data_IF_640442712990
#
_entry.id   IF_640442712990
#
_cell.length_a   1.000
_cell.length_b   1.000
_cell.length_c   1.000
_cell.angle_alpha   90.00
_cell.angle_beta   90.00
_cell.angle_gamma   90.00
#
_symmetry.space_group_name_H-M   'P 1'
#
loop_
_entity.id
_entity.type
_entity.pdbx_description
1 polymer ?
#
# COMPACT_ATOMS: atom_id res chain seq x y z
N UNK A 1 -10.36 -5.62 -13.95
CA UNK A 1 -9.26 -5.85 -14.55
C UNK A 1 -8.51 -4.33 -14.74
N UNK A 2 -7.22 -4.82 -14.23
CA UNK A 2 -6.30 -3.56 -13.86
C UNK A 2 -5.98 -2.91 -14.64
N UNK A 3 -6.47 -1.61 -14.86
CA UNK A 3 -5.79 -0.98 -16.14
C UNK A 3 -4.12 0.11 -15.95
N UNK A 4 -3.97 -0.80 -14.99
CA UNK A 4 -1.95 -0.09 -15.27
C UNK A 4 -1.17 -1.16 -15.51
N UNK A 5 -0.10 -0.76 -16.15
CA UNK A 5 0.97 -1.83 -16.45
C UNK A 5 1.89 -1.18 -15.83
N UNK A 6 2.96 -2.11 -15.13
CA UNK A 6 4.08 -1.47 -14.77
C UNK A 6 5.28 -1.76 -16.09
N UNK A 7 5.81 -0.41 -16.33
CA UNK A 7 6.40 -0.27 -17.75
C UNK A 7 8.15 -0.49 -17.63
N UNK A 8 8.56 -0.41 -16.21
CA UNK A 8 10.04 -0.51 -15.85
C UNK A 8 10.42 -0.64 -14.43
N UNK A 9 11.25 -0.58 -14.04
CA UNK A 9 12.43 -0.31 -12.85
C UNK A 9 13.04 0.67 -13.52
N UNK A 10 13.97 1.55 -12.70
CA UNK A 10 14.76 2.48 -13.47
C UNK A 10 15.85 2.86 -12.09
N UNK A 11 17.01 3.49 -13.02
CA UNK A 11 18.11 3.81 -12.01
C UNK A 11 18.21 3.06 -10.98
N UNK A 12 17.78 1.39 -10.63
CA UNK A 12 18.15 0.46 -9.28
C UNK A 12 19.29 0.61 -8.89
N UNK A 13 18.98 0.75 -7.77
CA UNK A 13 20.13 1.01 -6.82
C UNK A 13 20.58 2.00 -6.13
N UNK A 14 20.10 3.12 -7.02
CA UNK A 14 20.25 4.42 -6.65
C UNK A 14 19.24 5.20 -5.77
N UNK A 15 20.02 6.28 -5.02
CA UNK A 15 19.09 7.18 -4.34
C UNK A 15 17.86 7.63 -5.19
N UNK A 16 17.63 8.11 -6.26
CA UNK A 16 16.59 8.13 -7.40
C UNK A 16 16.10 7.66 -8.17
N UNK A 17 16.39 5.95 -7.42
CA UNK A 17 15.08 4.92 -8.22
C UNK A 17 13.84 4.78 -8.20
N UNK A 18 12.99 4.44 -9.10
CA UNK A 18 11.86 4.66 -8.98
C UNK A 18 10.80 3.34 -10.08
N UNK A 19 10.15 2.91 -9.72
CA UNK A 19 9.15 1.93 -10.41
C UNK A 19 8.07 3.00 -11.30
N UNK A 20 8.21 2.86 -12.55
CA UNK A 20 7.23 3.30 -13.41
C UNK A 20 6.07 2.82 -14.11
N UNK A 21 4.87 3.51 -13.95
CA UNK A 21 3.44 2.16 -13.98
C UNK A 21 3.12 3.62 -15.77
N UNK A 22 2.36 3.25 -16.50
CA UNK A 22 1.36 3.19 -17.45
C UNK A 22 -0.25 2.86 -17.22
N UNK A 23 -0.82 4.18 -17.80
CA UNK A 23 -2.30 4.09 -17.31
C UNK A 23 -3.13 3.36 -19.11
N UNK A 24 -3.13 2.51 -19.07
CA UNK A 24 -3.98 1.56 -20.56
C UNK A 24 -4.90 2.02 -20.82
N UNK A 25 -6.05 2.44 -19.65
CA UNK A 25 -7.29 3.04 -19.68
C UNK A 25 -7.36 4.17 -18.73
N UNK A 26 -8.83 4.97 -19.00
CA UNK A 26 -8.72 5.83 -17.60
C UNK A 26 -8.92 4.97 -16.53
N UNK A 27 -8.44 4.99 -15.36
CA UNK A 27 -8.70 4.73 -13.80
C UNK A 27 -8.37 5.21 -12.93
N UNK A 28 -8.76 4.77 -11.68
CA UNK A 28 -8.11 5.40 -10.08
C UNK A 28 -7.13 4.44 -9.48
N UNK A 29 -6.61 5.35 -8.63
CA UNK A 29 -5.22 4.51 -7.98
C UNK A 29 -6.02 4.18 -7.13
N UNK A 30 -7.16 4.45 -6.19
CA UNK A 30 -7.58 4.36 -4.91
C UNK A 30 -7.51 3.02 -4.38
N UNK A 31 -7.58 2.82 -3.51
CA UNK A 31 -6.78 1.51 -2.29
C UNK A 31 -6.20 0.46 -3.96
N UNK A 32 -5.20 1.03 -4.53
CA UNK A 32 -4.37 -0.07 -5.27
C UNK A 32 -2.63 -0.06 -4.40
N UNK A 33 -2.81 -1.19 -4.77
CA UNK A 33 -1.24 -1.47 -3.62
C UNK A 33 -0.42 -2.03 -4.92
N UNK A 34 1.34 -1.76 -4.39
CA UNK A 34 2.11 -1.99 -5.21
C UNK A 34 2.72 -2.85 -4.16
N UNK A 35 3.02 -4.02 -4.33
CA UNK A 35 3.63 -5.20 -4.01
C UNK A 35 4.81 -5.28 -4.14
N UNK A 36 6.02 -5.19 -3.61
CA UNK A 36 7.29 -6.15 -4.04
C UNK A 36 7.68 -7.12 -2.71
N UNK A 37 8.20 -8.64 -3.97
CA UNK A 37 8.79 -9.28 -3.28
C UNK A 37 10.24 -9.25 -3.64
N UNK A 38 11.14 -9.23 -2.50
CA UNK A 38 12.40 -10.26 -2.76
C UNK A 38 12.48 -11.68 -2.64
N UNK A 39 13.27 -12.74 -3.38
CA UNK A 39 13.27 -13.87 -3.43
C UNK A 39 14.67 -14.21 -2.80
N UNK A 40 14.80 -15.53 -2.19
CA UNK A 40 15.98 -16.06 -1.33
C UNK A 40 16.56 -17.08 -3.25
N UNK A 41 18.11 -17.58 -2.97
CA UNK A 41 18.62 -18.01 -4.35
C UNK A 41 17.61 -19.46 -4.71
N UNK A 42 16.85 -19.87 -3.38
CA UNK A 42 16.19 -20.85 -4.19
C UNK A 42 14.78 -20.93 -5.04
N UNK A 43 14.53 -19.41 -4.86
CA UNK A 43 13.19 -19.02 -4.99
C UNK A 43 11.88 -18.55 -4.35
N UNK A 44 11.96 -18.99 -2.60
CA UNK A 44 11.15 -18.45 -2.34
C UNK A 44 11.50 -16.64 -1.60
N UNK A 45 10.09 -16.18 -1.34
CA UNK A 45 9.71 -14.72 -0.76
C UNK A 45 10.34 -15.04 0.47
N UNK A 46 10.94 -13.94 0.47
CA UNK A 46 11.10 -13.34 1.92
C UNK A 46 10.76 -12.48 2.42
N UNK A 47 9.63 -12.94 3.35
CA UNK A 47 8.59 -12.38 3.28
C UNK A 47 8.97 -10.50 4.36
N UNK A 48 9.53 -10.99 5.62
CA UNK A 48 10.66 -9.69 5.81
C UNK A 48 11.24 -8.49 5.36
N UNK A 49 11.15 -9.06 4.20
CA UNK A 49 11.82 -7.84 3.05
C UNK A 49 10.85 -7.52 2.00
N UNK A 50 9.69 -8.18 1.83
CA UNK A 50 8.18 -7.70 0.90
C UNK A 50 8.29 -6.05 1.58
N UNK A 51 7.27 -5.75 0.84
CA UNK A 51 6.92 -4.31 0.77
C UNK A 51 5.91 -4.11 0.23
N UNK A 52 4.98 -3.39 0.60
CA UNK A 52 3.44 -2.99 0.44
C UNK A 52 3.78 -1.49 -0.13
N UNK A 53 3.08 -0.51 -1.10
CA UNK A 53 2.80 0.74 -1.30
C UNK A 53 0.89 0.79 -1.29
N UNK A 54 0.69 1.50 -0.36
CA UNK A 54 -0.94 1.65 -1.01
C UNK A 54 -0.73 3.60 -1.74
N UNK A 55 -1.68 3.26 -3.17
CA UNK A 55 -1.52 4.80 -3.81
C UNK A 55 -2.42 5.54 -3.40
N UNK A 56 -2.40 6.59 -3.16
CA UNK A 56 -3.32 7.67 -2.34
C UNK A 56 -4.24 7.85 -3.85
N UNK A 57 -5.57 8.12 -3.53
CA UNK A 57 -6.66 8.74 -4.57
C UNK A 57 -6.56 9.31 -5.54
N UNK A 58 -5.86 9.42 -7.03
CA UNK A 58 -5.92 9.86 -8.31
C UNK A 58 -6.80 9.31 -9.32
N UNK A 59 -7.38 9.87 -9.78
CA UNK A 59 -7.90 10.14 -11.29
C UNK A 59 -6.44 9.84 -12.57
N UNK A 60 -6.25 9.05 -12.97
CA UNK A 60 -5.98 8.68 -14.23
C UNK A 60 -6.32 8.81 -15.70
N UNK A 61 -6.01 9.24 -16.63
CA UNK A 61 -6.59 9.21 -17.51
C UNK A 61 -5.19 8.32 -18.53
N UNK A 62 -6.11 7.48 -19.81
CA UNK A 62 -4.54 6.91 -20.35
C UNK A 62 -3.54 7.50 -21.38
N UNK A 63 -2.97 6.89 -20.87
CA UNK A 63 -1.63 7.10 -21.28
C UNK A 63 -0.37 7.92 -20.25
N UNK A 64 -1.19 8.86 -19.23
CA UNK A 64 -0.62 9.33 -17.77
C UNK A 64 0.21 8.05 -17.49
N UNK A 65 1.64 8.51 -16.63
CA UNK A 65 2.36 7.94 -15.93
C UNK A 65 2.36 8.38 -14.56
N UNK A 66 2.53 7.03 -13.70
CA UNK A 66 3.23 7.39 -12.52
C UNK A 66 4.50 6.67 -12.60
N UNK A 67 4.92 7.15 -11.31
CA UNK A 67 6.59 7.13 -10.83
C UNK A 67 6.33 6.95 -9.70
N UNK A 68 6.83 5.90 -9.13
CA UNK A 68 6.98 5.71 -7.28
C UNK A 68 8.50 5.60 -6.69
N UNK A 69 9.04 6.65 -6.32
CA UNK A 69 10.23 6.40 -5.70
C UNK A 69 10.49 6.14 -4.71
N UNK A 70 11.58 5.35 -4.55
CA UNK A 70 12.09 4.53 -3.24
C UNK A 70 12.04 5.43 -2.29
N UNK A 71 13.11 6.69 -2.73
CA UNK A 71 12.85 8.05 -2.02
C UNK A 71 11.88 8.86 -2.11
N UNK A 72 12.50 10.12 -1.68
CA UNK A 72 11.83 11.46 -1.36
C UNK A 72 11.91 12.07 -2.88
N UNK A 73 10.83 12.24 -3.91
CA UNK A 73 10.71 13.33 -4.35
C UNK A 73 10.35 14.83 -4.14
N UNK A 74 10.60 15.80 -4.64
CA UNK A 74 10.05 17.04 -4.56
C UNK A 74 8.95 17.43 -5.54
N UNK A 75 9.12 17.07 -6.99
CA UNK A 75 8.15 17.20 -8.14
C UNK A 75 6.92 16.26 -7.86
N UNK A 76 6.29 16.63 -7.78
CA UNK A 76 4.50 15.65 -7.53
C UNK A 76 3.59 15.43 -9.07
N UNK A 77 4.29 16.48 -9.78
CA UNK A 77 3.39 16.18 -11.00
C UNK A 77 4.03 16.82 -12.26
N UNK A 78 4.52 16.28 -13.42
CA UNK A 78 5.00 16.44 -14.39
C UNK A 78 3.72 16.70 -15.89
N UNK A 79 3.68 18.09 -16.45
CA UNK A 79 2.87 17.73 -17.43
C UNK A 79 3.38 18.17 -18.50
N UNK A 80 3.80 17.00 -19.70
CA UNK A 80 4.16 17.11 -20.89
C UNK A 80 3.47 17.00 -22.06
N UNK A 81 3.70 17.45 -23.39
CA UNK A 81 2.53 16.98 -24.44
C UNK A 81 2.31 15.80 -24.76
N UNK A 82 2.81 14.64 -24.21
CA UNK A 82 2.52 13.38 -24.17
C UNK A 82 1.74 13.02 -23.13
N UNK A 83 1.95 13.39 -22.02
CA UNK A 83 1.09 13.26 -20.83
C UNK A 83 1.38 13.98 -19.57
N UNK A 84 0.46 13.37 -18.55
CA UNK A 84 0.81 13.72 -16.96
C UNK A 84 1.43 12.48 -16.60
N UNK A 85 2.54 12.94 -16.33
CA UNK A 85 3.26 12.15 -15.02
C UNK A 85 3.04 12.36 -13.43
N UNK A 86 2.27 11.47 -12.53
CA UNK A 86 2.08 11.83 -10.99
C UNK A 86 3.70 11.12 -10.79
N UNK A 87 4.23 11.97 -9.91
CA UNK A 87 5.14 11.24 -8.93
C UNK A 87 5.17 11.23 -7.57
N UNK A 88 5.22 10.04 -6.66
CA UNK A 88 5.17 9.86 -5.58
C UNK A 88 6.32 9.14 -4.57
N UNK A 89 6.37 9.12 -3.62
CA UNK A 89 7.30 9.40 -2.83
C UNK A 89 7.26 8.42 -1.71
N UNK A 90 7.70 6.70 -1.89
CA UNK A 90 7.84 5.91 -0.53
C UNK A 90 8.24 6.35 0.26
N UNK A 91 9.79 7.54 0.60
CA UNK A 91 10.15 7.94 1.59
C UNK A 91 11.16 6.76 2.34
N UNK A 92 11.58 5.75 1.87
CA UNK A 92 12.37 5.07 2.52
C UNK A 92 13.57 5.36 2.50
N UNK A 93 14.53 4.92 3.41
CA UNK A 93 15.88 5.59 3.14
C UNK A 93 17.05 4.62 2.24
N UNK A 94 16.29 3.64 1.61
CA UNK A 94 17.55 2.99 1.18
C UNK A 94 16.53 2.09 -0.01
N UNK A 95 17.34 1.85 -1.22
CA UNK A 95 17.03 1.69 -2.55
C UNK A 95 16.84 0.41 -2.36
N UNK A 96 15.54 -0.24 -2.67
CA UNK A 96 14.43 -1.97 -3.02
C UNK A 96 14.38 -2.17 -4.45
N UNK A 97 15.04 -1.68 -5.69
CA UNK A 97 15.05 -1.93 -6.77
C UNK A 97 15.99 -3.33 -7.43
N UNK A 98 17.27 -3.34 -6.32
CA UNK A 98 18.43 -3.60 -6.57
C UNK A 98 18.48 -4.92 -7.12
N UNK A 99 19.14 -5.73 -7.93
CA UNK A 99 19.49 -7.09 -7.80
C UNK A 99 18.24 -8.14 -8.63
N UNK A 100 19.18 -9.54 -8.73
CA UNK A 100 17.92 -10.05 -9.52
C UNK A 100 16.76 -10.62 -8.87
N UNK A 101 16.56 -11.11 -8.06
CA UNK A 101 15.48 -11.54 -7.70
C UNK A 101 14.11 -10.56 -6.97
N UNK A 102 13.53 -9.68 -7.60
CA UNK A 102 13.35 -8.42 -6.94
C UNK A 102 11.90 -8.60 -8.12
N UNK A 103 10.86 -9.03 -7.58
CA UNK A 103 9.82 -8.78 -8.68
C UNK A 103 8.76 -7.63 -7.95
N UNK A 104 7.61 -7.20 -8.42
CA UNK A 104 6.56 -6.19 -8.34
C UNK A 104 5.42 -6.61 -8.96
N UNK A 105 4.21 -6.09 -8.32
CA UNK A 105 3.20 -6.63 -9.12
C UNK A 105 1.87 -5.32 -8.46
N UNK A 106 0.94 -5.24 -9.11
CA UNK A 106 -0.15 -3.83 -8.77
C UNK A 106 -1.24 -5.29 -8.04
N UNK A 107 -1.66 -4.79 -6.90
CA UNK A 107 -2.79 -5.42 -6.32
C UNK A 107 -4.31 -4.65 -6.22
N UNK A 108 -5.53 -5.04 -6.62
CA UNK A 108 -6.22 -4.31 -5.88
C UNK A 108 -6.96 -4.91 -4.83
N UNK A 109 -7.64 -3.76 -4.00
CA UNK A 109 -8.00 -5.05 -2.38
C UNK A 109 -8.90 -5.62 -2.96
N UNK A 110 -9.67 -5.71 -3.86
CA UNK A 110 -10.75 -7.06 -4.20
C UNK A 110 -10.09 -8.25 -4.43
N UNK A 111 -8.47 -7.68 -4.93
CA UNK A 111 -7.41 -9.31 -5.20
C UNK A 111 -6.75 -9.57 -4.08
N UNK A 112 -7.48 -10.49 -3.55
CA UNK A 112 -6.93 -11.67 -2.27
C UNK A 112 -5.70 -11.47 -1.82
N UNK A 113 -5.54 -10.58 -0.96
CA UNK A 113 -4.65 -11.50 0.19
C UNK A 113 -4.86 -12.36 1.19
N UNK A 114 -4.79 -13.34 0.56
CA UNK A 114 -4.59 -14.37 1.64
C UNK A 114 -3.85 -14.35 2.86
N UNK A 115 -4.60 -14.68 3.92
CA UNK A 115 -3.44 -14.62 5.14
C UNK A 115 -3.20 -16.35 5.13
N UNK A 116 -2.27 -16.37 5.09
CA UNK A 116 -1.92 -17.91 5.42
C UNK A 116 -1.82 -18.43 6.97
N UNK A 117 -2.98 -19.10 7.67
CA UNK A 117 -2.66 -19.43 8.81
C UNK A 117 -1.65 -19.82 9.00
N UNK A 118 -0.63 -19.31 10.63
CA UNK A 118 0.72 -19.95 10.56
C UNK A 118 0.80 -20.90 11.70
N UNK A 119 -0.09 -22.09 11.14
CA UNK A 119 0.13 -23.32 11.51
C UNK A 119 0.20 -23.97 9.91
N UNK A 120 0.86 -24.98 9.27
CA UNK A 120 1.27 -25.50 8.45
C UNK A 120 0.90 -26.86 8.52
N UNK A 121 -0.17 -27.05 9.42
CA UNK A 121 -0.78 -28.73 9.11
C UNK A 121 -2.65 -28.64 9.71
N UNK A 122 -3.00 -28.16 8.69
CA UNK A 122 -4.18 -29.04 8.56
C UNK A 122 -4.69 -29.26 6.84
N UNK A 123 -4.83 -30.11 6.12
CA UNK A 123 -5.52 -30.66 4.71
C UNK A 123 -6.56 -29.43 4.46
N UNK A 124 -6.81 -28.00 4.29
CA UNK A 124 -7.98 -27.13 4.09
C UNK A 124 -8.05 -27.66 2.78
N UNK A 125 -9.82 -27.93 2.73
CA UNK A 125 -9.92 -28.51 1.25
C UNK A 125 -10.81 -26.96 0.13
N UNK A 126 -10.07 -26.92 -0.67
CA UNK A 126 -10.61 -26.11 -1.85
C UNK A 126 -9.83 -24.48 -1.19
N UNK A 127 -9.35 -23.60 -2.65
CA UNK A 127 -8.83 -22.15 -2.52
C UNK A 127 -9.99 -20.96 -1.61
N UNK A 128 -11.42 -21.68 -1.61
CA UNK A 128 -12.08 -20.65 -1.53
C UNK A 128 -12.06 -20.53 0.57
N UNK A 129 -11.69 -21.21 0.97
CA UNK A 129 -11.67 -21.88 2.90
C UNK A 129 -10.41 -21.25 3.59
N UNK A 130 -9.61 -20.73 2.39
CA UNK A 130 -8.27 -20.68 3.03
C UNK A 130 -7.99 -18.61 3.29
N UNK A 131 -8.87 -18.16 3.36
CA UNK A 131 -9.50 -16.92 3.82
C UNK A 131 -10.63 -16.24 4.39
N UNK A 132 -10.71 -16.15 5.35
CA UNK A 132 -11.76 -14.70 5.88
C UNK A 132 -11.87 -13.53 5.07
N UNK A 133 -12.18 -12.96 4.40
CA UNK A 133 -11.98 -11.44 3.32
C UNK A 133 -12.87 -10.67 4.62
N UNK A 134 -11.84 -9.95 4.77
CA UNK A 134 -11.98 -8.26 5.48
C UNK A 134 -11.96 -7.46 4.74
N UNK A 135 -12.36 -6.67 3.81
CA UNK A 135 -12.24 -5.36 2.65
C UNK A 135 -11.39 -4.61 4.03
N UNK A 136 -9.85 -3.99 3.96
CA UNK A 136 -9.69 -3.40 4.87
C UNK A 136 -10.00 -2.26 4.84
N UNK A 137 -11.15 -1.57 5.15
CA UNK A 137 -12.17 -0.33 5.34
C UNK A 137 -11.02 0.54 6.32
N UNK A 138 -11.07 1.59 6.36
CA UNK A 138 -10.47 2.83 6.73
C UNK A 138 -10.33 2.16 8.75
N UNK A 139 -11.05 1.85 9.25
CA UNK A 139 -11.39 1.27 10.23
C UNK A 139 -10.40 0.12 10.53
N UNK A 140 -10.44 -0.73 9.51
CA UNK A 140 -9.59 -1.83 10.05
C UNK A 140 -8.34 -1.80 9.32
N UNK A 141 -7.82 -0.89 8.56
CA UNK A 141 -6.42 -0.52 8.30
C UNK A 141 -6.10 -0.05 9.78
N UNK A 142 -6.93 0.98 10.02
CA UNK A 142 -6.10 1.51 11.67
C UNK A 142 -6.56 0.84 12.14
N UNK A 143 -6.98 -0.50 12.09
CA UNK A 143 -6.98 -1.49 13.73
C UNK A 143 -5.89 -2.24 13.51
N UNK A 144 -5.20 -2.31 12.05
CA UNK A 144 -4.15 -2.96 11.24
C UNK A 144 -2.60 -2.64 11.53
N UNK A 145 -2.79 -0.78 11.01
CA UNK A 145 -1.71 0.13 11.51
C UNK A 145 -1.14 -0.13 12.86
N UNK A 146 -2.51 0.19 13.97
CA UNK A 146 -2.03 -0.01 15.51
C UNK A 146 -1.65 -1.19 15.59
N UNK A 147 -1.98 -2.69 14.98
CA UNK A 147 -1.47 -4.05 15.46
C UNK A 147 -0.43 -4.23 15.15
N UNK A 148 0.55 -3.77 14.02
CA UNK A 148 1.78 -3.44 13.95
C UNK A 148 3.08 -2.60 14.68
N UNK A 149 1.84 -1.17 14.90
CA UNK A 149 3.23 -1.28 16.01
C UNK A 149 3.28 -1.48 17.53
N UNK A 150 2.11 -2.00 17.85
CA UNK A 150 2.23 -2.60 18.82
C UNK A 150 2.98 -3.90 19.31
N UNK A 151 3.76 -4.32 17.60
CA UNK A 151 4.05 -5.49 17.38
C UNK A 151 3.46 -7.06 17.29
N UNK A 152 2.06 -6.88 17.69
CA UNK A 152 1.02 -7.80 17.48
C UNK A 152 0.64 -8.64 16.19
N UNK A 153 1.72 -8.12 15.09
CA UNK A 153 1.68 -9.04 13.87
C UNK A 153 3.18 -9.15 13.35
N UNK A 154 3.64 -10.51 13.28
CA UNK A 154 4.97 -11.00 12.91
C UNK A 154 4.65 -11.52 11.29
N UNK A 155 5.90 -11.51 11.09
CA UNK A 155 5.87 -12.32 9.51
C UNK A 155 7.40 -13.42 9.54
N UNK A 156 7.25 -14.24 8.59
CA UNK A 156 8.78 -14.66 8.58
C UNK A 156 10.12 -14.17 8.04
N UNK A 157 10.72 -14.37 8.82
CA UNK A 157 12.21 -14.09 8.11
C UNK A 157 12.71 -14.89 7.37
N UNK A 158 14.54 -14.69 6.56
CA UNK A 158 14.57 -15.76 6.08
C UNK A 158 15.38 -16.99 6.60
N UNK A 159 15.36 -16.89 7.76
CA UNK A 159 15.70 -18.18 8.69
C UNK A 159 14.25 -18.87 8.91
N UNK A 160 13.24 -18.33 8.46
CA UNK A 160 11.87 -18.58 9.27
C UNK A 160 11.11 -18.38 10.41
N UNK A 161 12.36 -17.63 11.22
CA UNK A 161 11.94 -16.80 12.77
C UNK A 161 10.67 -15.67 12.28
N UNK A 162 10.24 -15.62 13.34
CA UNK A 162 9.04 -14.59 13.61
C UNK A 162 9.87 -13.23 13.66
N UNK A 163 9.42 -12.19 12.75
CA UNK A 163 9.74 -11.13 13.42
C UNK A 163 8.65 -9.76 13.01
N UNK A 164 8.78 -8.98 13.66
CA UNK A 164 7.49 -7.59 13.58
C UNK A 164 7.41 -7.54 12.09
N UNK A 165 6.11 -7.41 11.92
CA UNK A 165 5.82 -6.27 10.71
C UNK A 165 6.09 -4.59 10.68
N UNK A 166 6.69 -4.39 10.17
CA UNK A 166 7.28 -2.43 10.02
C UNK A 166 6.61 -1.81 9.24
N UNK A 167 5.78 -0.46 9.66
CA UNK A 167 5.31 0.86 8.91
C UNK A 167 6.58 1.30 8.50
N UNK A 168 6.96 1.68 7.39
CA UNK A 168 8.27 2.28 6.94
C UNK A 168 7.72 3.49 5.87
N UNK A 169 8.63 4.67 5.60
CA UNK A 169 8.30 5.40 4.95
C UNK A 169 6.94 6.73 4.95
N UNK A 170 6.95 6.52 6.56
CA UNK A 170 6.23 7.48 6.70
C UNK A 170 6.75 9.16 6.79
N UNK A 171 6.11 10.01 6.98
CA UNK A 171 6.55 11.44 6.68
C UNK A 171 7.04 11.56 8.05
N UNK A 172 8.34 12.81 8.10
CA UNK A 172 9.07 12.59 9.34
C UNK A 172 8.22 13.43 10.36
N UNK A 173 7.48 14.38 9.75
CA UNK A 173 6.18 15.23 10.46
C UNK A 173 4.88 14.12 11.03
N UNK A 174 5.13 13.19 10.57
CA UNK A 174 4.18 11.79 11.21
C UNK A 174 4.73 11.10 11.95
N UNK A 175 5.77 10.83 11.70
CA UNK A 175 6.60 9.79 12.17
C UNK A 175 6.56 9.07 13.69
N UNK A 176 6.31 10.90 14.05
CA UNK A 176 6.45 10.96 15.59
C UNK A 176 4.89 10.22 16.30
N UNK A 177 3.78 10.45 15.66
CA UNK A 177 2.50 9.81 15.90
C UNK A 177 2.53 8.69 16.09
N UNK A 178 3.26 7.60 14.79
CA UNK A 178 3.38 6.36 14.27
C UNK A 178 4.36 5.80 15.83
N UNK A 179 5.73 6.55 15.75
CA UNK A 179 6.06 6.22 17.41
C UNK A 179 5.75 6.00 18.76
N UNK A 180 4.60 6.51 18.70
CA UNK A 180 3.98 7.27 19.93
C UNK A 180 2.64 6.16 20.24
N UNK A 181 2.16 5.75 19.03
CA UNK A 181 0.96 5.12 18.44
C UNK A 181 -0.09 5.84 19.18
N UNK A 182 0.28 6.78 18.72
CA UNK A 182 -1.17 7.88 18.60
C UNK A 182 -1.69 8.35 17.02
N UNK A 183 -2.35 7.58 16.48
CA UNK A 183 -3.15 6.81 15.76
C UNK A 183 -4.10 8.76 15.62
N UNK A 184 -5.23 8.77 16.67
CA UNK A 184 -6.45 10.25 16.74
C UNK A 184 -5.25 11.09 16.73
N UNK A 185 -4.20 11.62 16.98
CA UNK A 185 -3.35 12.43 16.66
C UNK A 185 -2.71 12.56 15.26
N UNK A 186 -2.81 11.54 14.82
CA UNK A 186 -2.35 11.10 13.06
C UNK A 186 -3.50 11.76 12.48
N UNK A 187 -4.34 11.15 12.64
CA UNK A 187 -5.96 11.16 12.10
C UNK A 187 -6.05 12.92 11.95
N UNK A 188 -6.33 13.71 13.20
CA UNK A 188 -6.64 14.74 13.17
C UNK A 188 -5.31 15.70 12.34
N UNK A 189 -3.98 15.40 12.76
CA UNK A 189 -3.08 16.10 11.46
C UNK A 189 -3.09 16.14 9.98
N UNK A 190 -3.02 14.41 9.73
CA UNK A 190 -4.02 14.90 7.74
C UNK A 190 -5.07 15.24 7.71
N UNK A 191 -6.00 15.41 8.53
CA UNK A 191 -7.27 16.00 8.39
C UNK A 191 -7.08 17.85 8.30
N UNK A 192 -6.14 18.09 9.05
CA UNK A 192 -5.75 19.73 9.31
C UNK A 192 -4.87 20.09 7.85
N UNK A 193 -3.99 19.06 7.48
CA UNK A 193 -3.17 19.00 5.86
C UNK A 193 -4.44 19.07 5.05
N UNK A 194 -5.74 18.23 5.11
CA UNK A 194 -6.33 18.41 3.98
C UNK A 194 -6.20 17.13 3.27
N UNK A 195 -5.64 16.06 4.12
CA UNK A 195 -5.10 14.75 2.86
C UNK A 195 -6.27 13.85 2.99
N UNK A 196 -6.74 13.87 4.61
CA UNK A 196 -8.66 12.68 4.62
C UNK A 196 -9.39 14.35 4.51
N UNK A 197 -10.34 13.78 3.70
CA UNK A 197 -11.96 14.84 3.59
C UNK A 197 -12.42 14.27 5.00
N UNK A 198 -13.21 15.87 5.47
CA UNK A 198 -14.01 15.63 6.17
C UNK A 198 -15.05 14.60 6.39
N UNK A 199 -14.84 13.48 7.27
CA UNK A 199 -16.23 12.75 6.66
C UNK A 199 -17.38 13.53 6.89
N UNK A 200 -18.53 13.65 6.23
CA UNK A 200 -19.61 14.22 6.02
C UNK A 200 -20.48 13.69 7.45
N UNK A 201 -21.09 13.72 8.27
CA UNK A 201 -21.78 13.29 9.12
C UNK A 201 -23.28 12.55 8.48
N UNK A 202 -23.20 11.64 8.39
CA UNK A 202 -24.47 11.19 7.64
C UNK A 202 -25.48 11.65 8.24
N UNK A 203 -25.94 12.05 7.11
CA UNK A 203 -27.41 12.61 7.27
C UNK A 203 -28.49 11.61 7.95
N UNK A 204 -29.00 11.47 9.30
CA UNK A 204 -29.55 10.96 9.72
C UNK A 204 -30.68 10.77 8.77
N UNK A 205 -31.18 9.25 8.93
CA UNK A 205 -32.49 9.65 7.77
C UNK A 205 -33.67 9.97 8.43
N UNK A 206 -34.35 10.37 7.72
CA UNK A 206 -35.63 11.14 8.53
C UNK A 206 -36.86 10.00 8.45
N UNK A 207 -36.89 9.70 9.42
CA UNK A 207 -38.36 8.74 9.78
C UNK A 207 -39.37 9.53 9.20
N UNK A 208 -39.37 8.79 7.97
CA UNK A 208 -40.91 8.76 7.40
C UNK A 208 -42.11 8.72 8.33
N UNK A 209 -42.79 9.61 8.71
CA UNK A 209 -44.19 9.77 9.54
C UNK A 209 -45.15 8.51 8.58
N UNK A 210 -45.26 7.29 9.31
CA UNK A 210 -46.14 6.27 8.68
C UNK A 210 -47.61 7.34 9.04
N UNK A 211 -48.08 7.51 7.94
CA UNK A 211 -49.51 8.29 7.55
C UNK A 211 -50.70 6.50 7.74
N UNK A 212 -51.64 6.85 8.35
CA UNK A 212 -52.58 6.35 8.98
C UNK A 212 -53.69 6.81 8.20
#
# INVERSE_FOLDING_TARGET
>A
MINLRITGLYNRGQQDEYVELEAAARCDLEGLMLVRYLYNAEGFPIYSQARLYEFPDTNLRKGNRVRLYSGFTKEKKVRTPEGVTYNFSWNLDTPIWDGNHVECYIMSPDERIGFAPCNPIEDHESPAERGTFLPLGEELGMSLAKAIVEGNVQVHDETLGFVPLKVTGVPEDEQVFFENGDFEGLLKHMQEKGEIGTAKPSKKAKKSKKSK
#
